data_IF_347975842382
#
_entry.id   IF_347975842382
#
_cell.length_a   1.000
_cell.length_b   1.000
_cell.length_c   1.000
_cell.angle_alpha   90.00
_cell.angle_beta   90.00
_cell.angle_gamma   90.00
#
_symmetry.space_group_name_H-M   'P 1'
#
loop_
_entity.id
_entity.type
_entity.pdbx_description
1 polymer ?
#
# COMPACT_ATOMS: atom_id res chain seq x y z
N UNK A 1 -1.09 -31.16 -7.77
CA UNK A 1 -1.37 -30.18 -9.16
C UNK A 1 -0.37 -28.92 -8.59
N UNK A 2 0.85 -28.77 -9.30
CA UNK A 2 2.08 -28.01 -8.91
C UNK A 2 1.63 -26.57 -9.85
N UNK A 3 0.70 -25.65 -9.07
CA UNK A 3 0.58 -23.90 -9.81
C UNK A 3 1.81 -23.59 -10.18
N UNK A 4 1.62 -22.97 -11.48
CA UNK A 4 3.28 -21.81 -11.39
C UNK A 4 3.13 -20.78 -11.22
N UNK A 5 2.90 -20.72 -9.67
CA UNK A 5 3.09 -19.19 -9.02
C UNK A 5 3.67 -18.12 -10.26
N UNK A 6 4.29 -17.92 -11.70
CA UNK A 6 5.04 -17.47 -11.94
C UNK A 6 4.31 -16.46 -13.62
N UNK A 7 2.83 -16.99 -13.57
CA UNK A 7 2.22 -16.64 -14.87
C UNK A 7 0.87 -15.52 -14.24
N UNK A 8 0.74 -14.73 -14.93
CA UNK A 8 -0.21 -13.85 -14.43
C UNK A 8 -1.10 -13.78 -15.27
N UNK A 9 -2.17 -14.56 -15.31
CA UNK A 9 -3.03 -14.81 -16.59
C UNK A 9 -4.56 -14.93 -16.07
N UNK A 10 -5.40 -14.25 -17.03
CA UNK A 10 -6.74 -14.34 -16.28
C UNK A 10 -7.42 -15.22 -15.50
N UNK A 11 -6.91 -16.41 -16.17
CA UNK A 11 -7.33 -17.48 -15.51
C UNK A 11 -6.63 -17.84 -14.21
N UNK A 12 -5.49 -17.63 -13.90
CA UNK A 12 -4.88 -17.44 -12.77
C UNK A 12 -6.07 -16.78 -11.78
N UNK A 13 -5.88 -15.66 -11.73
CA UNK A 13 -7.54 -14.44 -11.23
C UNK A 13 -8.11 -15.12 -10.04
N UNK A 14 -9.05 -15.81 -11.92
CA UNK A 14 -9.74 -16.28 -11.52
C UNK A 14 -10.07 -17.86 -10.92
N UNK A 15 -8.94 -18.93 -10.73
CA UNK A 15 -8.51 -19.95 -9.75
C UNK A 15 -8.30 -19.53 -8.45
N UNK A 16 -7.93 -18.01 -8.46
CA UNK A 16 -7.71 -17.67 -5.96
C UNK A 16 -8.54 -17.20 -5.92
N UNK A 17 -9.97 -16.71 -6.98
CA UNK A 17 -11.03 -16.31 -6.81
C UNK A 17 -11.81 -17.63 -6.32
N UNK A 18 -11.89 -18.29 -7.07
CA UNK A 18 -12.42 -19.94 -6.62
C UNK A 18 -11.98 -20.73 -5.88
N UNK A 19 -10.95 -20.63 -5.46
CA UNK A 19 -9.72 -21.25 -4.51
C UNK A 19 -10.61 -20.73 -2.87
N UNK A 20 -10.60 -19.36 -2.70
CA UNK A 20 -11.13 -18.27 -1.60
C UNK A 20 -12.58 -18.84 -1.40
N UNK A 21 -13.27 -19.00 -3.11
CA UNK A 21 -14.90 -19.26 -2.35
C UNK A 21 -14.79 -20.25 -1.83
N UNK A 22 -14.36 -21.67 -2.39
CA UNK A 22 -14.58 -22.92 -2.35
C UNK A 22 -14.27 -22.90 -0.67
N UNK A 23 -12.99 -21.95 -0.14
CA UNK A 23 -12.46 -22.20 1.00
C UNK A 23 -13.89 -21.22 2.30
N UNK A 24 -14.71 -20.43 1.46
CA UNK A 24 -15.47 -19.65 2.37
C UNK A 24 -16.49 -20.38 2.75
N UNK A 25 -16.76 -21.92 1.73
CA UNK A 25 -18.10 -22.53 1.51
C UNK A 25 -17.56 -23.56 2.72
N UNK A 26 -16.03 -23.72 2.73
CA UNK A 26 -15.73 -24.81 3.48
C UNK A 26 -16.09 -24.91 5.05
N UNK A 27 -15.45 -23.47 5.43
CA UNK A 27 -15.58 -22.75 6.43
C UNK A 27 -14.47 -21.72 7.06
N UNK A 28 -14.28 -21.09 8.25
CA UNK A 28 -13.36 -20.60 9.12
C UNK A 28 -11.80 -21.16 8.95
N UNK A 29 -11.63 -22.56 9.12
CA UNK A 29 -10.41 -23.23 9.24
C UNK A 29 -10.29 -23.73 7.65
N UNK A 30 -10.52 -23.40 6.65
CA UNK A 30 -10.26 -23.87 5.52
C UNK A 30 -9.93 -22.31 4.90
N UNK A 31 -10.37 -21.27 5.39
CA UNK A 31 -9.77 -19.93 5.33
C UNK A 31 -8.67 -19.45 6.06
N UNK A 32 -8.73 -19.93 7.55
CA UNK A 32 -7.27 -19.57 8.30
C UNK A 32 -5.72 -20.22 7.47
N UNK A 33 -6.66 -21.65 6.97
CA UNK A 33 -5.40 -22.22 6.55
C UNK A 33 -4.44 -22.02 5.19
N UNK A 34 -5.31 -21.20 4.39
CA UNK A 34 -5.16 -21.30 3.21
C UNK A 34 -4.17 -20.03 3.16
N UNK A 35 -4.75 -19.02 3.75
CA UNK A 35 -3.54 -17.63 4.65
C UNK A 35 -2.65 -18.08 5.16
N UNK A 36 -2.80 -19.11 5.97
CA UNK A 36 -1.17 -19.51 6.90
C UNK A 36 0.00 -20.26 5.29
N UNK A 37 -0.50 -20.48 4.75
CA UNK A 37 -0.38 -21.56 3.51
C UNK A 37 0.12 -20.95 2.28
N UNK A 38 -0.20 -19.39 2.30
CA UNK A 38 -0.29 -18.59 1.10
C UNK A 38 0.89 -18.51 0.13
N UNK A 39 2.34 -18.31 0.75
CA UNK A 39 3.33 -18.50 -0.07
C UNK A 39 3.32 -19.71 -0.96
N UNK A 40 2.59 -20.77 -0.55
CA UNK A 40 2.88 -22.04 -1.41
C UNK A 40 1.70 -21.87 -2.58
N UNK A 41 0.65 -21.24 -2.28
CA UNK A 41 -0.45 -20.89 -3.06
C UNK A 41 -0.72 -20.13 -3.81
N UNK A 42 -0.36 -19.04 -3.82
CA UNK A 42 -0.52 -17.01 -4.12
C UNK A 42 0.36 -16.77 -4.02
N UNK A 43 0.76 -15.54 -5.18
CA UNK A 43 1.71 -14.02 -5.00
C UNK A 43 1.29 -13.22 -3.84
N UNK A 44 2.19 -12.72 -3.57
CA UNK A 44 1.76 -11.46 -2.70
C UNK A 44 1.30 -11.23 -2.90
N UNK A 45 0.94 -10.81 -4.27
CA UNK A 45 -0.35 -9.55 -4.90
C UNK A 45 -1.87 -10.27 -4.74
N UNK A 46 -1.55 -11.32 -4.74
CA UNK A 46 -3.11 -12.60 -4.56
C UNK A 46 -3.29 -12.43 -3.40
N UNK A 47 -2.58 -12.84 -2.59
CA UNK A 47 -2.53 -12.82 -1.15
C UNK A 47 -3.74 -11.70 -0.36
N UNK A 48 -2.65 -10.93 -0.92
CA UNK A 48 -3.40 -9.28 -0.04
C UNK A 48 -4.45 -8.72 -0.92
N UNK A 49 -4.39 -8.82 -2.26
CA UNK A 49 -6.16 -8.08 -2.88
C UNK A 49 -7.04 -9.00 -3.04
N UNK A 50 -6.59 -10.13 -3.10
CA UNK A 50 -8.25 -11.32 -3.21
C UNK A 50 -8.42 -11.81 -2.04
N UNK A 51 -6.95 -12.41 -1.47
CA UNK A 51 -7.60 -13.46 -0.34
C UNK A 51 -7.58 -12.67 1.08
N UNK A 52 -7.04 -11.86 1.37
CA UNK A 52 -7.30 -11.32 2.56
C UNK A 52 -8.31 -10.32 2.24
N UNK A 53 -8.34 -9.35 1.57
CA UNK A 53 -9.52 -8.67 1.14
C UNK A 53 -11.01 -9.29 0.87
N UNK A 54 -11.28 -10.56 0.68
CA UNK A 54 -12.22 -11.23 0.32
C UNK A 54 -12.39 -11.66 2.21
N UNK A 55 -11.49 -11.79 2.91
CA UNK A 55 -11.79 -12.99 3.93
C UNK A 55 -12.21 -11.39 5.09
N UNK A 56 -11.72 -10.32 5.09
CA UNK A 56 -11.83 -9.04 5.74
C UNK A 56 -13.55 -8.68 5.18
N UNK A 57 -14.17 -8.98 3.99
CA UNK A 57 -15.11 -8.40 3.75
C UNK A 57 -16.38 -8.47 4.29
N UNK A 58 -17.66 -7.55 4.44
CA UNK A 58 -18.83 -8.32 4.86
C UNK A 58 -19.79 -9.67 4.55
N UNK A 59 -19.55 -9.54 3.14
CA UNK A 59 -20.13 -10.64 2.81
C UNK A 59 -19.56 -12.06 3.20
N UNK A 60 -18.44 -12.07 3.70
CA UNK A 60 -17.64 -13.23 4.35
C UNK A 60 -18.64 -13.61 5.81
N UNK A 61 -18.33 -12.39 6.14
CA UNK A 61 -19.36 -12.28 7.87
C UNK A 61 -20.39 -12.99 7.75
N UNK A 62 -21.05 -12.48 6.27
CA UNK A 62 -22.34 -13.11 6.78
C UNK A 62 -23.01 -14.62 6.10
N UNK A 63 -21.69 -14.87 5.31
CA UNK A 63 -22.07 -16.06 4.61
C UNK A 63 -21.74 -17.24 5.85
N UNK A 64 -20.48 -16.91 6.59
CA UNK A 64 -19.65 -17.99 7.17
C UNK A 64 -20.34 -17.68 8.99
N UNK A 65 -21.31 -16.50 8.93
CA UNK A 65 -22.48 -16.16 10.33
C UNK A 65 -21.58 -16.32 11.41
N UNK A 66 -20.59 -15.44 11.09
CA UNK A 66 -19.33 -15.47 12.05
C UNK A 66 -19.77 -14.36 13.33
N UNK A 67 -19.05 -14.96 14.62
CA UNK A 67 -19.46 -14.30 16.05
C UNK A 67 -17.94 -12.90 15.89
N UNK A 68 -18.09 -12.15 16.74
CA UNK A 68 -17.39 -10.83 16.50
C UNK A 68 -15.74 -11.51 17.23
N UNK A 69 -15.72 -13.01 17.84
CA UNK A 69 -14.41 -13.70 18.21
C UNK A 69 -13.71 -14.20 17.06
N UNK A 70 -14.66 -15.08 16.27
CA UNK A 70 -14.06 -15.26 14.78
C UNK A 70 -13.57 -14.40 13.77
N UNK A 71 -14.61 -13.35 13.70
CA UNK A 71 -14.25 -12.27 13.20
C UNK A 71 -12.86 -12.07 13.13
N UNK A 72 -12.88 -11.45 14.22
CA UNK A 72 -11.67 -10.62 14.59
C UNK A 72 -10.35 -11.65 14.32
N UNK A 73 -10.42 -12.92 14.82
CA UNK A 73 -9.06 -13.76 14.65
C UNK A 73 -9.01 -13.77 12.97
N UNK A 74 -9.52 -14.46 12.60
CA UNK A 74 -9.56 -14.22 10.72
C UNK A 74 -9.27 -12.69 10.19
N UNK A 75 -9.24 -11.51 10.65
CA UNK A 75 -8.64 -10.09 10.48
C UNK A 75 -7.46 -10.29 10.86
N UNK A 76 -7.05 -10.73 12.51
CA UNK A 76 -5.46 -10.88 12.58
C UNK A 76 -4.88 -11.57 12.00
N UNK A 77 -5.45 -12.98 11.18
CA UNK A 77 -4.84 -13.98 9.91
C UNK A 77 -4.48 -12.86 8.95
N UNK A 78 -5.55 -12.25 8.62
CA UNK A 78 -5.51 -11.34 7.52
C UNK A 78 -4.75 -10.54 7.49
N UNK A 79 -4.07 -9.76 8.61
CA UNK A 79 -3.62 -8.85 8.73
C UNK A 79 -2.25 -9.25 8.79
N UNK A 80 -1.90 -10.53 9.58
CA UNK A 80 -0.73 -11.29 9.50
C UNK A 80 -0.29 -11.37 7.88
N UNK A 81 -1.11 -11.91 7.34
CA UNK A 81 -0.58 -12.42 5.87
C UNK A 81 -0.10 -11.07 4.86
N UNK A 82 -0.95 -9.80 5.35
CA UNK A 82 -1.00 -8.71 4.38
C UNK A 82 0.54 -8.19 4.69
N UNK A 83 1.16 -8.08 6.27
CA UNK A 83 2.44 -7.59 6.62
C UNK A 83 3.47 -8.49 6.13
N UNK A 84 3.42 -10.07 5.35
CA UNK A 84 4.27 -10.91 5.49
C UNK A 84 4.27 -10.51 3.70
N UNK A 85 3.32 -10.02 2.99
CA UNK A 85 3.38 -9.58 1.82
C UNK A 85 4.16 -9.03 1.25
N UNK A 86 3.87 -7.28 2.11
CA UNK A 86 4.21 -6.34 2.12
C UNK A 86 5.71 -6.06 2.45
N UNK A 87 5.94 -7.22 3.37
CA UNK A 87 7.42 -7.39 3.51
C UNK A 87 8.25 -8.21 2.36
N UNK A 88 7.47 -8.82 1.52
CA UNK A 88 8.02 -9.97 0.34
C UNK A 88 8.20 -9.05 -0.95
N UNK A 89 7.28 -7.78 -1.14
CA UNK A 89 7.01 -7.57 -2.35
C UNK A 89 5.91 -5.92 -1.61
N UNK A 90 7.20 -4.66 -1.59
CA UNK A 90 6.07 -3.77 -0.83
C UNK A 90 5.84 -3.11 -1.84
N UNK A 91 6.60 -3.04 -3.20
CA UNK A 91 5.95 -2.12 -3.99
C UNK A 91 4.45 -1.68 -4.60
N UNK A 92 3.94 -3.38 -4.55
CA UNK A 92 2.78 -3.93 -4.82
C UNK A 92 1.83 -4.32 -3.64
N UNK A 93 2.40 -4.66 -2.58
CA UNK A 93 1.68 -4.76 -1.17
C UNK A 93 1.22 -3.80 -0.48
N UNK A 94 2.12 -2.75 -0.23
CA UNK A 94 2.31 -1.98 0.95
C UNK A 94 1.05 -1.37 1.22
N UNK A 95 0.65 -0.30 0.33
CA UNK A 95 -0.76 -0.11 0.17
C UNK A 95 -1.94 -0.53 0.87
N UNK A 96 -2.56 -2.12 0.43
CA UNK A 96 -3.45 -2.94 0.87
C UNK A 96 -3.23 -3.51 2.46
N UNK A 97 -1.59 -3.51 2.34
CA UNK A 97 -1.42 -3.88 3.68
C UNK A 97 -2.01 -2.76 4.95
N UNK A 98 -1.65 -1.54 4.27
CA UNK A 98 -1.96 -0.44 5.01
C UNK A 98 -3.81 -0.48 5.53
N UNK A 99 -4.18 -0.31 4.45
CA UNK A 99 -5.60 -0.50 4.28
C UNK A 99 -6.37 -1.75 4.96
N UNK A 100 -6.06 -2.47 5.04
CA UNK A 100 -6.39 -4.08 5.92
C UNK A 100 -5.80 -4.10 7.34
N UNK A 101 -5.17 -3.19 7.21
CA UNK A 101 -4.32 -2.78 9.13
C UNK A 101 -5.27 -1.75 9.72
N UNK A 102 -6.03 -0.83 9.06
CA UNK A 102 -6.62 0.10 9.73
C UNK A 102 -7.18 0.26 11.18
N UNK A 103 -7.72 -0.61 11.38
CA UNK A 103 -8.33 -1.25 12.18
C UNK A 103 -7.46 -1.01 13.40
N UNK A 104 -6.49 -2.08 13.23
CA UNK A 104 -5.48 -2.53 14.56
C UNK A 104 -4.47 -1.65 14.70
N UNK A 105 -4.32 -0.92 15.41
CA UNK A 105 -2.70 0.10 15.26
C UNK A 105 -1.75 0.05 15.76
N UNK A 106 -1.57 -1.66 15.85
CA UNK A 106 -0.29 -2.11 16.31
C UNK A 106 0.47 -2.66 14.59
N UNK A 107 -0.99 -3.32 14.00
CA UNK A 107 -0.70 -3.84 12.58
C UNK A 107 -0.76 -2.43 11.89
N UNK A 108 -1.33 -1.46 11.82
CA UNK A 108 -0.84 -0.55 10.83
C UNK A 108 0.24 0.51 11.05
N UNK A 109 0.78 0.73 12.35
CA UNK A 109 2.47 0.99 12.96
C UNK A 109 3.66 0.21 12.02
N UNK A 110 3.04 -1.20 12.17
CA UNK A 110 3.77 -2.07 11.40
C UNK A 110 3.85 -2.23 9.75
N UNK A 111 2.91 -1.87 9.18
CA UNK A 111 2.58 -1.98 7.45
C UNK A 111 3.13 -0.51 7.41
N UNK A 112 3.29 0.76 8.43
CA UNK A 112 3.31 2.27 7.86
C UNK A 112 5.29 2.03 7.91
N UNK A 113 6.07 1.03 8.77
CA UNK A 113 7.24 0.82 8.80
C UNK A 113 7.79 0.21 7.99
N UNK A 114 6.99 -0.90 7.30
CA UNK A 114 7.45 -1.70 6.51
C UNK A 114 7.55 -0.39 5.07
N UNK A 115 6.41 0.10 4.97
CA UNK A 115 6.82 1.26 3.64
C UNK A 115 7.63 2.18 3.73
N UNK A 116 8.42 3.14 4.90
CA UNK A 116 9.84 3.51 5.52
C UNK A 116 10.89 2.71 4.72
N UNK A 117 11.17 1.54 5.39
CA UNK A 117 12.22 0.91 4.76
C UNK A 117 12.25 0.39 3.69
N UNK A 118 11.06 0.19 2.84
CA UNK A 118 10.69 0.12 1.48
C UNK A 118 10.95 1.20 0.98
N UNK A 119 10.99 2.32 0.84
CA UNK A 119 11.46 3.92 0.53
C UNK A 119 12.42 3.88 0.30
N UNK A 120 13.46 3.44 1.18
CA UNK A 120 14.97 4.05 1.11
C UNK A 120 15.87 2.54 0.15
N UNK A 121 15.13 1.29 0.15
CA UNK A 121 15.64 0.28 -0.83
C UNK A 121 15.55 0.45 -2.23
N UNK A 122 14.53 1.47 -2.38
CA UNK A 122 14.28 1.37 -3.76
C UNK A 122 12.67 1.56 -4.68
N UNK A 123 12.02 2.06 -3.15
CA UNK A 123 10.38 2.24 -4.01
C UNK A 123 10.48 3.00 -4.57
N UNK A 124 9.86 2.73 -5.71
CA UNK A 124 9.38 4.22 -6.62
C UNK A 124 8.41 5.13 -6.33
N UNK A 125 8.78 6.44 -6.47
CA UNK A 125 8.45 7.31 -6.37
C UNK A 125 7.16 7.28 -6.44
N UNK A 126 6.81 7.15 -7.27
CA UNK A 126 5.02 6.74 -8.11
C UNK A 126 4.10 6.07 -6.73
N UNK A 127 4.83 5.34 -6.22
CA UNK A 127 3.90 4.34 -4.84
C UNK A 127 3.94 5.38 -4.03
N UNK A 128 5.42 5.70 -3.66
CA UNK A 128 5.44 6.06 -2.43
C UNK A 128 4.43 7.38 -2.45
N UNK A 129 4.15 8.48 -3.33
CA UNK A 129 3.16 9.76 -2.99
C UNK A 129 1.78 9.10 -3.53
N UNK A 130 1.63 8.03 -3.63
CA UNK A 130 0.21 7.55 -3.50
C UNK A 130 0.02 6.53 -2.76
N UNK A 131 0.69 6.22 -1.69
CA UNK A 131 0.85 5.93 -0.25
C UNK A 131 0.73 7.24 0.77
N UNK A 132 1.53 7.93 0.72
CA UNK A 132 1.84 9.54 1.02
C UNK A 132 0.20 10.13 1.02
N UNK A 133 -0.61 10.36 -0.06
CA UNK A 133 -1.88 10.49 -0.23
C UNK A 133 -2.79 9.91 0.65
N UNK A 134 -2.72 8.69 0.59
CA UNK A 134 -3.77 7.98 1.65
C UNK A 134 -3.38 7.99 3.25
N UNK A 135 -2.14 8.00 3.43
CA UNK A 135 -1.91 8.79 4.85
C UNK A 135 -2.78 9.95 4.82
N UNK A 136 -2.66 10.96 4.37
CA UNK A 136 -3.67 12.28 4.29
C UNK A 136 -4.58 12.19 4.48
N UNK A 137 -5.60 11.42 3.58
CA UNK A 137 -6.96 11.39 2.96
C UNK A 137 -7.25 10.58 4.28
N UNK A 138 -6.00 9.65 5.32
CA UNK A 138 -6.46 9.14 6.62
C UNK A 138 -6.32 9.89 7.74
N UNK A 139 -6.12 11.02 7.27
CA UNK A 139 -5.78 12.17 8.60
C UNK A 139 -4.35 11.96 9.47
N UNK A 140 -3.55 11.64 8.72
CA UNK A 140 -2.36 11.74 9.12
C UNK A 140 -1.06 12.31 8.36
N UNK A 141 -1.26 13.96 8.50
CA UNK A 141 -0.74 14.70 7.58
C UNK A 141 0.89 14.49 7.70
N UNK A 142 1.88 14.43 8.76
CA UNK A 142 2.72 14.31 9.05
C UNK A 142 3.48 13.34 8.53
N UNK A 143 2.69 12.57 8.65
CA UNK A 143 3.25 11.21 8.18
C UNK A 143 3.13 11.06 6.41
N UNK A 144 2.42 11.47 6.22
CA UNK A 144 2.24 11.87 4.75
C UNK A 144 3.14 12.61 4.21
N UNK A 145 3.60 13.21 5.04
CA UNK A 145 4.76 14.53 4.74
C UNK A 145 5.99 13.85 4.72
N UNK A 146 6.59 12.96 5.48
CA UNK A 146 7.55 12.27 5.60
C UNK A 146 7.55 11.41 4.12
N UNK A 147 6.74 10.63 4.01
CA UNK A 147 6.38 9.84 2.78
C UNK A 147 6.35 10.47 1.59
N UNK A 148 6.21 11.87 1.84
CA UNK A 148 6.34 12.35 0.56
C UNK A 148 7.72 13.03 0.18
N UNK A 149 8.42 13.54 1.57
CA UNK A 149 10.18 13.92 1.13
C UNK A 149 10.37 13.00 0.83
N UNK A 150 10.59 11.35 1.23
CA UNK A 150 11.16 10.63 0.85
C UNK A 150 10.91 10.25 -0.78
N UNK A 151 9.73 10.22 -1.20
CA UNK A 151 9.36 10.09 -2.58
C UNK A 151 10.29 11.15 -3.86
N UNK A 152 9.75 12.46 -3.32
CA UNK A 152 10.96 13.23 -4.17
C UNK A 152 12.24 13.55 -3.80
N UNK A 153 13.30 12.69 -3.13
CA UNK A 153 14.67 12.29 -3.00
C UNK A 153 14.64 11.11 -4.09
N UNK A 154 13.78 10.75 -4.27
CA UNK A 154 13.74 9.84 -5.42
C UNK A 154 13.01 10.16 -6.70
N UNK A 155 13.04 11.17 -6.79
CA UNK A 155 12.44 11.58 -7.84
C UNK A 155 13.03 12.95 -8.58
N UNK A 156 13.54 12.57 -10.21
CA UNK A 156 14.20 13.63 -10.85
C UNK A 156 12.93 14.45 -12.39
N UNK A 157 13.16 14.78 -12.56
CA UNK A 157 12.47 15.95 -13.43
C UNK A 157 13.02 16.75 -13.84
N UNK A 158 13.32 16.27 -15.55
CA UNK A 158 14.74 16.98 -16.30
C UNK A 158 13.78 17.77 -16.90
N UNK A 159 14.52 19.03 -17.94
CA UNK A 159 14.04 20.54 -18.48
C UNK A 159 13.17 20.49 -19.22
N UNK A 160 12.51 19.45 -19.42
CA UNK A 160 11.80 19.14 -20.77
C UNK A 160 10.96 18.65 -20.35
N UNK A 161 10.26 18.78 -19.36
CA UNK A 161 8.87 17.37 -18.76
C UNK A 161 7.47 18.21 -18.49
N UNK A 162 7.31 19.55 -18.96
CA UNK A 162 6.21 20.20 -18.43
C UNK A 162 5.04 19.54 -18.17
N UNK A 163 4.61 18.29 -18.85
CA UNK A 163 3.36 17.37 -18.55
C UNK A 163 3.36 16.03 -17.93
N UNK A 164 4.99 15.95 -17.27
CA UNK A 164 5.10 14.85 -15.98
C UNK A 164 3.81 14.93 -15.46
N UNK A 165 3.32 13.24 -15.31
CA UNK A 165 2.01 13.24 -13.93
C UNK A 165 2.68 13.68 -12.40
N UNK A 166 4.32 13.47 -12.12
CA UNK A 166 4.51 13.62 -10.73
C UNK A 166 4.85 15.26 -10.50
N UNK A 167 4.30 16.04 -11.68
CA UNK A 167 4.48 17.70 -11.24
C UNK A 167 3.62 18.07 -10.41
N UNK A 168 2.02 17.21 -10.59
CA UNK A 168 1.06 17.39 -9.12
C UNK A 168 1.42 16.77 -8.38
N UNK A 169 2.20 15.79 -8.14
CA UNK A 169 2.69 15.01 -7.19
C UNK A 169 3.78 15.88 -6.07
N UNK A 170 4.42 16.80 -6.86
CA UNK A 170 5.28 17.80 -6.12
C UNK A 170 4.93 18.75 -5.89
N UNK A 171 3.67 19.66 -6.61
CA UNK A 171 2.80 20.60 -6.20
C UNK A 171 1.90 20.31 -4.87
N UNK A 172 1.62 19.24 -4.79
CA UNK A 172 0.85 18.59 -3.51
C UNK A 172 1.68 18.55 -2.38
N UNK A 173 2.63 18.05 -2.78
CA UNK A 173 3.68 17.83 -1.76
C UNK A 173 4.27 19.14 -1.06
N UNK A 174 4.54 20.11 -2.19
CA UNK A 174 4.63 22.09 -1.65
C UNK A 174 3.10 22.21 -0.60
N UNK A 175 1.97 21.98 -1.32
CA UNK A 175 0.84 22.60 -0.52
C UNK A 175 0.69 21.81 0.79
N UNK A 176 0.68 20.01 0.91
CA UNK A 176 0.37 19.65 2.50
C UNK A 176 1.51 20.33 3.36
N UNK A 177 3.12 20.37 3.19
CA UNK A 177 4.03 21.15 3.53
C UNK A 177 3.91 22.45 4.01
N UNK A 178 3.22 23.17 3.34
CA UNK A 178 2.95 24.62 3.77
C UNK A 178 1.25 24.42 4.57
N UNK A 179 0.80 23.72 4.72
CA UNK A 179 -0.34 23.73 5.87
C UNK A 179 -0.03 22.93 6.68
N UNK A 180 1.21 22.52 7.11
CA UNK A 180 1.65 21.68 8.03
C UNK A 180 2.67 22.68 8.80
N UNK A 181 3.79 23.95 7.93
CA UNK A 181 3.70 25.22 8.98
C UNK A 181 5.29 25.46 7.78
N UNK A 182 5.74 26.57 8.32
CA UNK A 182 6.54 27.11 8.32
C UNK A 182 8.66 26.06 7.49
N UNK A 183 8.40 25.44 9.28
CA UNK A 183 9.77 24.62 8.98
C UNK A 183 9.29 23.37 7.60
N UNK A 184 8.35 22.26 8.08
CA UNK A 184 8.20 21.61 6.63
C UNK A 184 8.52 22.31 4.99
N UNK A 185 8.32 23.67 5.07
CA UNK A 185 8.04 24.37 3.87
C UNK A 185 9.56 24.58 3.32
N UNK A 186 10.14 25.26 4.37
CA UNK A 186 11.67 25.47 4.13
C UNK A 186 12.84 24.03 4.15
N UNK A 187 12.11 23.20 4.86
CA UNK A 187 12.66 21.46 4.58
C UNK A 187 12.53 21.05 3.08
N UNK A 188 11.47 21.51 2.81
CA UNK A 188 10.81 20.57 1.26
C UNK A 188 11.83 21.43 -0.29
N UNK A 189 11.95 22.72 -0.08
CA UNK A 189 12.06 23.69 -0.96
C UNK A 189 13.37 23.38 -1.85
N UNK A 190 14.38 22.89 -0.85
CA UNK A 190 15.77 22.38 -1.45
C UNK A 190 15.48 20.99 -2.04
N UNK A 191 14.72 20.35 -1.90
CA UNK A 191 14.35 18.76 -2.15
C UNK A 191 13.89 19.50 -3.70
N UNK A 192 12.85 20.39 -3.78
CA UNK A 192 12.15 20.64 -5.00
C UNK A 192 13.25 21.12 -6.17
N UNK A 193 14.11 21.78 -5.49
CA UNK A 193 14.94 23.00 -6.29
C UNK A 193 15.91 22.16 -7.09
N UNK A 194 16.42 20.40 -6.29
CA UNK A 194 17.23 19.59 -6.57
C UNK A 194 16.67 18.40 -7.48
N UNK A 195 15.67 18.04 -7.13
CA UNK A 195 14.79 16.89 -7.97
C UNK A 195 13.74 17.75 -8.95
N UNK A 196 13.54 18.81 -9.40
CA UNK A 196 12.92 19.94 -10.61
C UNK A 196 13.72 20.58 -10.98
N UNK A 197 14.22 20.21 -12.51
CA UNK A 197 14.99 20.94 -12.91
C UNK A 197 14.13 21.65 -14.48
N UNK A 198 12.77 21.71 -14.70
CA UNK A 198 12.20 21.98 -15.29
C UNK A 198 11.14 23.48 -14.96
N UNK A 199 12.25 24.50 -15.46
CA UNK A 199 11.84 25.82 -14.78
C UNK A 199 10.51 26.67 -14.88
N UNK A 200 9.44 26.13 -15.84
CA UNK A 200 7.94 25.96 -15.49
C UNK A 200 7.57 25.81 -14.41
N UNK A 201 8.09 24.85 -13.95
CA UNK A 201 6.99 23.96 -12.83
C UNK A 201 7.99 24.81 -11.65
N UNK A 202 9.28 25.21 -11.68
CA UNK A 202 9.95 25.59 -10.40
C UNK A 202 9.37 26.89 -10.12
N UNK A 203 8.80 28.09 -11.42
CA UNK A 203 8.27 28.93 -11.26
C UNK A 203 6.72 29.05 -10.20
N UNK A 204 6.36 27.57 -10.82
CA UNK A 204 4.69 27.81 -10.08
C UNK A 204 4.74 27.28 -8.45
N UNK A 205 5.76 26.48 -8.19
CA UNK A 205 6.24 26.54 -6.56
C UNK A 205 6.93 27.22 -5.84
N UNK A 206 7.72 28.93 -6.48
CA UNK A 206 8.46 29.61 -5.96
C UNK A 206 8.05 30.88 -6.24
#
# INVERSE_FOLDING_TARGET
MRMTLSTLNWRRREMVRWLVTCATEVGVYALDSIMQNWFTLFTPTEATSIVATTVMSNSTIVRLHLDCHQQEKLAGSARTLALQCAMKDPQYCALSALTLCEKDHIAFETAYQIVLDAATTGMSYSQLFTIARYMEHRGYPMRAYKLATLAMTHLNLSYNQDTHPAINDVLWACALSHSLGKNELAAIIPLVVKSVKCATVLSDIL
#
